data_IF_632491867954
#
_entry.id   IF_632491867954
#
_cell.length_a   1.000
_cell.length_b   1.000
_cell.length_c   1.000
_cell.angle_alpha   90.00
_cell.angle_beta   90.00
_cell.angle_gamma   90.00
#
_symmetry.space_group_name_H-M   'P 1'
#
loop_
_entity.id
_entity.type
_entity.pdbx_description
1 polymer ?
#
# COMPACT_ATOMS: atom_id res chain seq x y z
N UNK A 1 -48.71 -6.49 -8.32
CA UNK A 1 -47.44 -6.83 -7.64
C UNK A 1 -47.26 -7.90 -9.19
N UNK A 2 -46.73 -7.46 -10.20
CA UNK A 2 -45.86 -8.07 -11.67
C UNK A 2 -44.38 -8.61 -11.25
N UNK A 3 -44.97 -10.49 -11.13
CA UNK A 3 -43.95 -11.30 -10.50
C UNK A 3 -42.82 -11.29 -11.82
N UNK A 4 -41.79 -10.71 -11.33
CA UNK A 4 -40.08 -10.86 -12.30
C UNK A 4 -39.84 -12.27 -12.36
N UNK A 5 -40.24 -13.04 -13.55
CA UNK A 5 -39.78 -14.47 -13.30
C UNK A 5 -38.07 -14.26 -13.89
N UNK A 6 -37.16 -15.03 -13.18
CA UNK A 6 -35.65 -14.71 -13.56
C UNK A 6 -35.34 -16.28 -14.05
N UNK A 7 -34.99 -16.44 -15.81
CA UNK A 7 -34.17 -17.27 -16.60
C UNK A 7 -33.33 -17.93 -15.83
N UNK A 8 -33.58 -18.84 -15.61
CA UNK A 8 -31.65 -19.88 -15.28
C UNK A 8 -31.24 -19.82 -16.11
N UNK A 9 -29.94 -19.56 -15.91
CA UNK A 9 -28.89 -19.69 -17.34
C UNK A 9 -28.89 -21.28 -17.26
N UNK A 10 -28.58 -21.51 -18.93
CA UNK A 10 -28.45 -22.96 -18.81
C UNK A 10 -26.97 -23.77 -18.58
N UNK A 11 -26.63 -25.08 -18.50
CA UNK A 11 -25.50 -25.50 -18.37
C UNK A 11 -24.40 -25.32 -19.41
N UNK A 12 -24.96 -24.82 -20.49
CA UNK A 12 -23.91 -24.09 -21.52
C UNK A 12 -23.94 -23.24 -21.32
N UNK A 13 -24.21 -22.14 -20.88
CA UNK A 13 -23.89 -21.07 -20.55
C UNK A 13 -22.92 -20.37 -19.17
N UNK A 14 -22.67 -21.69 -18.49
CA UNK A 14 -22.26 -22.14 -17.06
C UNK A 14 -20.81 -22.69 -17.32
N UNK A 15 -20.95 -23.57 -18.40
CA UNK A 15 -19.26 -24.21 -18.66
C UNK A 15 -18.71 -23.34 -20.08
N UNK A 16 -19.15 -22.65 -20.94
CA UNK A 16 -18.55 -21.15 -21.44
C UNK A 16 -17.89 -20.61 -20.90
N UNK A 17 -18.19 -19.63 -19.44
CA UNK A 17 -18.10 -19.12 -18.38
C UNK A 17 -17.19 -19.49 -18.08
N UNK A 18 -17.28 -21.23 -17.20
CA UNK A 18 -15.93 -21.55 -16.95
C UNK A 18 -15.19 -21.59 -17.65
N UNK A 19 -15.17 -21.86 -19.01
CA UNK A 19 -13.85 -22.13 -19.79
C UNK A 19 -12.95 -20.58 -19.84
N UNK A 20 -13.91 -19.67 -20.15
CA UNK A 20 -13.55 -18.29 -20.31
C UNK A 20 -12.70 -17.80 -19.05
N UNK A 21 -13.22 -18.18 -17.62
CA UNK A 21 -12.30 -18.06 -16.49
C UNK A 21 -10.94 -18.79 -16.12
N UNK A 22 -11.12 -20.40 -16.51
CA UNK A 22 -9.80 -21.01 -17.33
C UNK A 22 -8.94 -20.33 -17.76
N UNK A 23 -9.43 -19.85 -18.84
CA UNK A 23 -8.12 -19.38 -19.95
C UNK A 23 -7.17 -18.01 -19.40
N UNK A 24 -8.11 -17.68 -18.37
CA UNK A 24 -7.71 -16.43 -17.59
C UNK A 24 -6.47 -16.44 -16.77
N UNK A 25 -6.51 -18.11 -16.42
CA UNK A 25 -5.49 -18.72 -15.36
C UNK A 25 -4.38 -18.89 -15.99
N UNK A 26 -3.53 -18.13 -15.32
CA UNK A 26 -1.60 -18.41 -15.31
C UNK A 26 -1.18 -17.70 -16.70
N UNK A 27 -1.40 -16.29 -16.99
CA UNK A 27 0.10 -15.62 -17.72
C UNK A 27 1.10 -16.06 -16.54
N UNK A 28 2.53 -15.94 -16.78
CA UNK A 28 3.18 -16.27 -16.03
C UNK A 28 3.49 -15.09 -15.31
N UNK A 29 3.58 -14.66 -13.97
CA UNK A 29 3.77 -13.26 -13.76
C UNK A 29 5.49 -12.98 -13.44
N UNK A 30 5.43 -11.46 -13.76
CA UNK A 30 6.64 -10.88 -13.85
C UNK A 30 7.45 -11.05 -12.42
N UNK A 31 8.61 -11.73 -12.68
CA UNK A 31 9.30 -11.62 -11.28
C UNK A 31 10.76 -10.37 -11.31
N UNK A 32 11.53 -10.34 -10.30
CA UNK A 32 12.66 -9.57 -10.74
C UNK A 32 13.70 -10.76 -10.49
N UNK A 33 14.29 -10.31 -11.77
CA UNK A 33 15.85 -11.36 -11.58
C UNK A 33 17.40 -10.66 -11.21
N UNK A 34 17.13 -9.42 -10.45
CA UNK A 34 18.27 -8.64 -9.77
C UNK A 34 18.67 -9.35 -8.40
N UNK A 35 19.90 -9.78 -8.03
CA UNK A 35 20.17 -10.20 -6.70
C UNK A 35 19.81 -9.16 -5.67
N UNK A 36 19.74 -7.85 -6.39
CA UNK A 36 20.12 -6.69 -5.33
C UNK A 36 18.96 -6.40 -4.27
N UNK A 37 19.77 -6.34 -3.38
CA UNK A 37 18.31 -5.96 -2.38
C UNK A 37 17.91 -5.00 -2.32
N UNK A 38 16.02 -4.81 -2.18
CA UNK A 38 15.33 -4.10 -2.59
C UNK A 38 14.29 -3.63 -1.14
N UNK A 39 14.97 -3.80 0.19
CA UNK A 39 14.54 -3.55 1.36
C UNK A 39 15.82 -3.14 2.65
N UNK A 40 15.42 -2.56 3.62
CA UNK A 40 16.59 -2.37 4.74
C UNK A 40 15.60 -3.30 5.83
N UNK A 41 16.37 -3.80 6.66
CA UNK A 41 15.77 -3.86 7.68
C UNK A 41 15.87 -2.53 8.72
N UNK A 42 15.03 -2.83 9.79
CA UNK A 42 15.05 -2.22 11.14
C UNK A 42 14.98 -2.92 12.41
N UNK A 43 15.71 -2.99 13.23
CA UNK A 43 15.51 -3.48 14.44
C UNK A 43 14.66 -2.73 15.14
N UNK A 44 13.43 -2.84 15.90
CA UNK A 44 12.98 -1.99 16.97
C UNK A 44 13.49 -2.12 17.72
N UNK A 45 13.68 -0.84 18.57
CA UNK A 45 14.51 -0.59 20.46
C UNK A 45 13.06 -1.17 21.57
N UNK A 46 11.90 -0.98 20.70
CA UNK A 46 10.80 -1.28 21.50
C UNK A 46 9.95 -2.19 20.99
N UNK A 47 9.79 -3.18 21.00
CA UNK A 47 9.21 -4.71 20.10
C UNK A 47 7.72 -4.38 20.64
N UNK A 48 6.60 -4.50 19.01
CA UNK A 48 5.27 -3.84 19.41
C UNK A 48 4.71 -5.34 19.22
N UNK A 49 3.87 -6.11 19.92
CA UNK A 49 2.63 -7.04 19.89
C UNK A 49 1.35 -6.59 19.27
N UNK A 50 0.84 -7.23 17.96
CA UNK A 50 -0.53 -7.17 17.50
C UNK A 50 -1.16 -8.35 16.80
N UNK A 51 -2.30 -8.11 17.00
CA UNK A 51 -2.85 -9.80 17.34
C UNK A 51 -2.07 -11.21 17.30
N UNK A 52 -1.45 -11.12 18.48
CA UNK A 52 -0.80 -12.26 18.59
C UNK A 52 0.75 -12.42 18.05
N UNK A 53 1.25 -11.49 17.02
CA UNK A 53 2.17 -11.18 16.58
C UNK A 53 3.30 -9.92 17.21
N UNK A 54 4.30 -10.49 17.96
CA UNK A 54 5.15 -9.74 18.16
C UNK A 54 6.43 -9.65 16.74
N UNK A 55 6.69 -7.77 16.56
CA UNK A 55 7.27 -7.14 15.30
C UNK A 55 8.68 -6.36 16.54
N UNK A 56 9.44 -7.55 16.38
CA UNK A 56 11.01 -7.10 16.62
C UNK A 56 11.97 -6.23 15.79
N UNK A 57 11.32 -6.52 14.47
CA UNK A 57 11.82 -5.59 13.12
C UNK A 57 11.35 -5.21 12.10
N UNK A 58 10.76 -4.48 11.45
CA UNK A 58 10.37 -3.78 10.06
C UNK A 58 11.29 -3.99 8.88
N UNK A 59 10.54 -4.09 7.68
CA UNK A 59 11.37 -3.95 6.83
C UNK A 59 10.87 -3.09 5.72
N UNK A 60 11.37 -2.00 5.42
CA UNK A 60 10.35 -1.12 4.42
C UNK A 60 11.08 -1.66 3.35
N UNK A 61 10.82 -1.10 2.26
CA UNK A 61 11.20 -1.94 0.62
C UNK A 61 10.47 -1.18 -0.45
N UNK A 62 10.93 -2.12 -1.49
CA UNK A 62 10.95 -0.63 -3.00
C UNK A 62 9.55 -1.71 -3.60
N UNK A 63 8.63 -0.47 -4.08
CA UNK A 63 7.29 -1.30 -4.54
C UNK A 63 7.77 -1.60 -5.76
N UNK A 64 7.03 -2.11 -6.48
CA UNK A 64 6.62 -2.83 -8.04
C UNK A 64 5.43 -1.65 -8.18
N UNK A 65 6.13 -1.71 -9.75
CA UNK A 65 5.21 -0.56 -10.85
C UNK A 65 3.59 -0.72 -10.24
N UNK A 66 2.73 -1.39 -9.76
CA UNK A 66 1.59 -2.48 -9.30
C UNK A 66 1.38 -1.47 -8.15
N UNK A 67 2.24 -1.86 -7.26
CA UNK A 67 2.40 -1.28 -5.69
C UNK A 67 2.34 0.19 -5.67
N UNK A 68 2.97 0.62 -6.94
CA UNK A 68 2.65 2.13 -6.78
C UNK A 68 1.61 2.68 -6.69
N UNK A 69 0.80 2.01 -7.96
CA UNK A 69 0.08 2.74 -8.58
C UNK A 69 -1.44 2.59 -7.44
N UNK A 70 -1.20 1.47 -6.81
CA UNK A 70 -2.10 0.96 -5.03
C UNK A 70 -2.08 2.00 -4.22
N UNK A 71 -0.45 2.35 -3.92
CA UNK A 71 -0.47 3.35 -2.93
C UNK A 71 -0.71 4.70 -3.55
N UNK A 72 -0.62 5.06 -4.92
CA UNK A 72 -1.21 6.51 -5.27
C UNK A 72 -2.68 6.44 -5.26
N UNK A 73 -3.58 5.27 -4.98
CA UNK A 73 -5.04 5.63 -4.57
C UNK A 73 -5.04 5.60 -2.86
N UNK A 74 -4.45 5.38 -2.51
CA UNK A 74 -4.26 5.43 -0.89
C UNK A 74 -4.35 6.92 -0.48
N UNK A 75 -3.04 7.20 -0.97
CA UNK A 75 -2.74 8.44 -0.91
C UNK A 75 -3.92 9.12 -1.49
N UNK A 76 -4.73 9.31 -2.20
CA UNK A 76 -6.05 10.16 -2.90
C UNK A 76 -7.18 9.93 -1.90
N UNK A 77 -7.19 8.69 -1.53
CA UNK A 77 -7.98 8.28 0.17
C UNK A 77 -8.12 9.57 1.18
N UNK A 78 -6.90 9.64 1.24
CA UNK A 78 -6.14 10.39 2.32
C UNK A 78 -7.35 11.97 2.57
N UNK A 79 -8.19 12.58 3.40
CA UNK A 79 -8.52 14.02 3.39
C UNK A 79 -7.36 15.07 3.94
N UNK A 80 -8.07 16.27 2.73
CA UNK A 80 -6.78 17.21 3.43
C UNK A 80 -6.36 17.62 4.39
N UNK A 81 -5.35 17.77 4.51
CA UNK A 81 -4.74 18.06 6.14
C UNK A 81 -4.13 16.92 6.47
N UNK A 82 -4.82 15.70 6.89
CA UNK A 82 -4.36 14.34 7.36
C UNK A 82 -2.83 14.00 6.97
N UNK A 83 -2.28 13.23 7.86
CA UNK A 83 -1.05 12.83 7.91
C UNK A 83 -1.30 11.46 7.05
N UNK A 84 0.04 11.01 6.13
CA UNK A 84 -0.22 10.02 5.60
C UNK A 84 1.04 8.78 5.67
N UNK A 85 1.61 9.70 6.66
CA UNK A 85 2.89 8.69 6.66
C UNK A 85 2.61 7.51 7.57
N UNK A 86 1.66 7.03 8.56
CA UNK A 86 0.99 6.32 8.92
C UNK A 86 0.81 5.01 8.00
N UNK A 87 0.30 5.23 6.97
CA UNK A 87 -0.23 4.63 6.04
C UNK A 87 0.97 4.40 4.98
N UNK A 88 1.93 5.08 4.62
CA UNK A 88 2.95 5.12 3.80
C UNK A 88 3.34 4.39 4.36
N UNK A 89 4.07 4.27 5.63
CA UNK A 89 5.29 3.45 6.60
C UNK A 89 4.71 1.88 6.52
N UNK A 90 3.25 1.62 7.02
CA UNK A 90 2.73 0.65 6.85
C UNK A 90 2.95 -0.37 5.51
N UNK A 91 2.67 0.61 4.38
CA UNK A 91 2.24 -0.41 3.08
C UNK A 91 3.70 -0.60 2.92
N UNK A 92 5.30 0.31 2.69
CA UNK A 92 6.39 -0.10 2.77
C UNK A 92 6.69 -1.28 3.64
N UNK A 93 6.07 -1.13 4.27
CA UNK A 93 6.94 -2.42 5.66
C UNK A 93 5.72 -3.55 5.61
N UNK A 94 4.58 -3.47 4.67
CA UNK A 94 3.67 -4.56 4.83
C UNK A 94 3.16 -5.35 6.10
N UNK A 95 2.84 -4.42 7.05
CA UNK A 95 2.21 -4.37 8.60
C UNK A 95 1.22 -3.76 8.78
N UNK A 96 0.21 -3.94 9.30
CA UNK A 96 -1.01 -3.04 10.05
C UNK A 96 -0.66 -1.71 10.34
N UNK A 97 -1.30 -0.75 10.30
CA UNK A 97 -1.55 0.73 10.75
C UNK A 97 -1.23 0.78 12.03
N UNK A 98 -1.97 0.15 12.87
CA UNK A 98 -2.10 -0.06 14.22
C UNK A 98 -0.60 -0.49 14.67
N UNK A 99 0.35 -1.22 14.01
CA UNK A 99 1.68 -1.81 14.63
C UNK A 99 2.36 -0.09 14.22
N UNK A 100 1.90 0.30 13.24
CA UNK A 100 2.80 1.39 12.62
C UNK A 100 2.58 2.77 13.87
N UNK A 101 1.55 2.83 14.17
CA UNK A 101 1.13 3.91 14.93
C UNK A 101 1.55 3.40 16.46
N UNK A 102 1.66 2.27 16.94
CA UNK A 102 2.08 2.14 17.71
C UNK A 102 3.49 1.63 18.35
N UNK A 103 4.15 2.32 17.72
CA UNK A 103 5.67 2.52 17.57
C UNK A 103 6.36 3.68 18.72
N UNK A 104 7.08 3.09 19.43
CA UNK A 104 7.49 4.37 20.10
C UNK A 104 7.95 5.41 19.14
N UNK A 105 8.15 6.96 19.49
CA UNK A 105 8.77 7.74 18.55
C UNK A 105 9.84 7.96 17.76
N UNK A 106 10.98 7.10 18.69
CA UNK A 106 12.46 7.14 17.58
C UNK A 106 12.06 6.50 16.67
N UNK A 107 11.53 4.78 17.53
CA UNK A 107 11.59 3.58 16.20
C UNK A 107 10.73 4.20 15.19
N UNK A 108 9.63 4.96 15.10
CA UNK A 108 8.40 5.24 14.33
C UNK A 108 9.33 6.54 13.12
N UNK A 109 9.92 6.93 13.77
CA UNK A 109 10.99 8.47 12.89
C UNK A 109 11.87 7.36 11.88
N UNK A 110 13.31 5.97 13.02
CA UNK A 110 13.97 5.54 11.69
C UNK A 110 13.04 4.90 10.96
N UNK A 111 12.00 3.79 11.07
CA UNK A 111 11.29 3.33 10.24
C UNK A 111 11.28 4.11 9.05
N UNK A 112 10.21 5.45 9.35
CA UNK A 112 9.61 6.29 8.72
C UNK A 112 11.29 6.96 7.32
N UNK A 113 11.89 7.22 7.71
CA UNK A 113 13.67 7.29 7.42
C UNK A 113 13.81 6.21 6.27
N UNK A 114 13.93 5.29 6.98
CA UNK A 114 13.92 4.06 6.13
C UNK A 114 13.22 3.74 5.20
N UNK A 115 11.58 3.94 5.27
CA UNK A 115 10.38 3.72 4.23
C UNK A 115 10.71 4.96 3.04
N UNK A 116 11.11 6.57 3.47
CA UNK A 116 11.73 7.43 2.59
C UNK A 116 12.20 7.07 1.88
N UNK A 117 13.40 6.25 1.63
CA UNK A 117 14.32 6.43 1.18
C UNK A 117 14.05 5.18 -0.20
N UNK A 118 12.75 4.84 0.03
CA UNK A 118 12.28 3.80 -1.15
C UNK A 118 11.24 4.25 -2.11
N UNK A 119 11.17 5.64 -1.96
CA UNK A 119 9.95 6.59 -2.16
C UNK A 119 10.54 6.78 -3.80
N UNK A 120 9.56 6.48 -4.34
CA UNK A 120 9.64 6.74 -5.58
C UNK A 120 10.17 8.44 -6.47
N UNK A 121 11.19 8.79 -7.16
CA UNK A 121 10.85 10.23 -7.30
C UNK A 121 9.66 10.92 -7.61
N UNK A 122 8.84 10.23 -8.83
CA UNK A 122 6.96 10.98 -9.07
C UNK A 122 6.29 11.31 -7.67
N UNK A 123 6.40 10.51 -6.73
CA UNK A 123 5.64 10.04 -5.45
C UNK A 123 6.16 11.69 -4.55
N UNK A 124 7.66 11.65 -4.72
CA UNK A 124 8.25 13.12 -4.20
C UNK A 124 7.74 14.19 -4.43
N UNK A 125 7.70 14.03 -5.50
CA UNK A 125 7.52 15.18 -6.26
C UNK A 125 5.77 15.76 -6.06
N UNK A 126 5.06 14.41 -5.83
CA UNK A 126 3.40 14.64 -5.23
C UNK A 126 3.56 15.26 -3.79
N UNK A 127 4.22 14.34 -3.75
CA UNK A 127 4.16 15.23 -1.52
C UNK A 127 5.08 16.69 -1.89
N UNK A 128 5.45 16.97 -2.25
CA UNK A 128 5.91 18.25 -2.14
C UNK A 128 5.27 19.24 -2.55
N UNK A 129 4.71 19.12 -3.97
CA UNK A 129 3.27 20.16 -4.43
C UNK A 129 2.30 20.11 -3.95
N UNK A 130 1.92 19.08 -3.21
CA UNK A 130 0.98 19.36 -2.14
C UNK A 130 0.73 20.37 -0.56
N UNK A 131 2.26 20.18 -0.13
CA UNK A 131 2.98 20.91 1.02
C UNK A 131 2.82 22.37 0.44
N UNK A 132 3.62 22.76 -0.60
CA UNK A 132 3.46 24.06 -1.04
C UNK A 132 2.28 25.02 -1.08
N UNK A 133 1.11 24.16 -1.26
CA UNK A 133 -0.13 24.64 -2.10
C UNK A 133 -1.27 25.31 -1.16
N UNK A 134 -0.46 25.37 0.67
CA UNK A 134 -0.83 26.18 1.83
C UNK A 134 -0.43 27.41 2.29
N UNK A 135 0.57 27.84 1.19
CA UNK A 135 1.31 28.94 2.11
C UNK A 135 1.17 30.33 1.65
N UNK A 136 0.17 30.77 0.94
CA UNK A 136 -0.07 31.78 0.48
C UNK A 136 -1.04 32.54 1.16
N UNK A 137 -1.31 32.70 2.27
CA UNK A 137 -2.38 34.12 2.63
C UNK A 137 -1.55 35.36 2.26
N UNK A 138 -2.17 36.72 1.50
CA UNK A 138 -1.55 37.65 1.55
C UNK A 138 -1.89 38.25 2.53
N UNK A 139 -1.59 38.69 3.52
CA UNK A 139 -1.86 39.29 4.57
C UNK A 139 -2.41 41.43 3.95
N UNK A 140 -3.96 41.22 3.99
CA UNK A 140 -4.71 42.46 4.07
C UNK A 140 -4.84 43.49 5.37
#
# INVERSE_FOLDING_TARGET
MTKRVVRAATPQEIAKAEEKQADVAAKPAARFVSKKERSRTVVLEYPVEYDGTVYEELKPGRLSGAEVSEFAEILRGIPDGESYQVQMVAFFCRVPEDVIAALDSDDFLEVSDAASDFLPRKLQMAIEQTSETGANTPAS
#
